data_IF_838389530181
#
_entry.id   IF_838389530181
#
_cell.length_a   1.000
_cell.length_b   1.000
_cell.length_c   1.000
_cell.angle_alpha   90.00
_cell.angle_beta   90.00
_cell.angle_gamma   90.00
#
_symmetry.space_group_name_H-M   'P 1'
#
loop_
_entity.id
_entity.type
_entity.pdbx_description
1 polymer ?
#
# COMPACT_ATOMS: atom_id res chain seq x y z
N UNK A 1 -18.77 -31.28 -1.76
CA UNK A 1 -19.08 -30.53 -3.31
C UNK A 1 -18.18 -30.13 -4.12
N UNK A 2 -18.34 -29.88 -5.55
CA UNK A 2 -17.81 -29.27 -5.99
C UNK A 2 -17.55 -27.73 -6.05
N UNK A 3 -16.40 -26.93 -6.58
CA UNK A 3 -16.78 -25.24 -5.80
C UNK A 3 -17.56 -24.81 -6.89
N UNK A 4 -18.30 -23.73 -6.28
CA UNK A 4 -18.81 -23.10 -7.80
C UNK A 4 -18.16 -22.43 -8.80
N UNK A 5 -18.59 -22.29 -9.98
CA UNK A 5 -18.17 -21.71 -10.99
C UNK A 5 -18.47 -20.25 -10.59
N UNK A 6 -17.38 -19.38 -11.00
CA UNK A 6 -17.18 -17.64 -11.14
C UNK A 6 -18.55 -17.42 -11.66
N UNK A 7 -19.39 -16.39 -11.46
CA UNK A 7 -20.34 -15.53 -12.08
C UNK A 7 -19.84 -14.30 -12.96
N UNK A 8 -18.39 -13.83 -12.70
CA UNK A 8 -17.55 -13.14 -13.28
C UNK A 8 -17.01 -13.20 -14.27
N UNK A 9 -16.07 -14.74 -14.82
CA UNK A 9 -15.65 -14.90 -15.77
C UNK A 9 -15.37 -16.84 -15.32
N UNK A 10 -15.50 -17.70 -15.79
CA UNK A 10 -15.67 -18.86 -15.78
C UNK A 10 -14.66 -19.81 -15.00
N UNK A 11 -13.23 -19.46 -15.76
CA UNK A 11 -12.10 -19.85 -15.85
C UNK A 11 -11.28 -18.84 -14.28
N UNK A 12 -12.32 -18.07 -13.59
CA UNK A 12 -11.60 -17.23 -12.49
C UNK A 12 -11.95 -18.07 -11.22
N UNK A 13 -10.89 -17.60 -10.39
CA UNK A 13 -11.10 -17.88 -8.91
C UNK A 13 -11.50 -16.74 -8.01
N UNK A 14 -12.46 -16.23 -7.80
CA UNK A 14 -13.09 -14.81 -7.44
C UNK A 14 -13.92 -15.16 -6.14
N UNK A 15 -14.47 -13.81 -5.54
CA UNK A 15 -15.54 -14.43 -4.46
C UNK A 15 -16.50 -14.82 -4.36
N UNK A 16 -17.26 -15.39 -6.25
CA UNK A 16 -18.23 -15.82 -6.27
C UNK A 16 -18.48 -17.27 -5.67
N UNK A 17 -17.04 -17.35 -6.27
CA UNK A 17 -16.41 -18.98 -5.96
C UNK A 17 -16.51 -19.97 -4.26
N UNK A 18 -16.63 -18.62 -3.59
CA UNK A 18 -16.67 -19.00 -2.21
C UNK A 18 -17.43 -20.31 -1.88
N UNK A 19 -17.42 -20.68 -0.63
CA UNK A 19 -18.68 -21.67 -0.06
C UNK A 19 -19.39 -20.85 0.22
N UNK A 20 -21.03 -21.40 -0.14
CA UNK A 20 -22.21 -20.26 0.01
C UNK A 20 -22.30 -20.02 1.57
N UNK A 21 -21.99 -21.54 2.42
CA UNK A 21 -21.81 -20.76 3.59
C UNK A 21 -20.83 -19.51 4.22
N UNK A 22 -20.25 -19.59 3.43
CA UNK A 22 -19.23 -18.27 3.82
C UNK A 22 -19.56 -16.90 3.68
N UNK A 23 -20.08 -16.93 2.89
CA UNK A 23 -21.36 -15.73 3.03
C UNK A 23 -22.06 -15.78 3.66
N UNK A 24 -23.13 -16.39 3.72
CA UNK A 24 -23.89 -16.14 5.11
C UNK A 24 -23.21 -15.57 6.09
N UNK A 25 -22.09 -16.15 6.49
CA UNK A 25 -21.62 -15.95 7.92
C UNK A 25 -20.88 -14.42 7.91
N UNK A 26 -20.22 -14.25 6.81
CA UNK A 26 -19.77 -13.08 6.33
C UNK A 26 -21.28 -11.36 6.75
N UNK A 27 -22.31 -12.01 5.98
CA UNK A 27 -23.39 -11.15 5.66
C UNK A 27 -24.50 -10.97 7.40
N UNK A 28 -23.84 -12.10 8.07
CA UNK A 28 -24.28 -12.00 9.43
C UNK A 28 -23.40 -11.48 9.98
N UNK A 29 -22.01 -10.86 9.88
CA UNK A 29 -21.01 -9.83 10.77
C UNK A 29 -21.80 -8.46 11.22
N UNK A 30 -21.89 -8.06 12.17
CA UNK A 30 -21.81 -6.91 13.16
C UNK A 30 -20.69 -5.73 12.93
N UNK A 31 -20.99 -4.71 13.78
CA UNK A 31 -19.25 -3.98 13.99
C UNK A 31 -18.48 -5.10 15.07
N UNK A 32 -19.59 -5.14 16.30
CA UNK A 32 -19.02 -5.90 17.52
C UNK A 32 -18.52 -6.90 16.95
N UNK A 33 -18.97 -8.37 16.28
CA UNK A 33 -18.74 -9.27 15.79
C UNK A 33 -17.38 -9.01 14.88
N UNK A 34 -17.02 -8.62 13.89
CA UNK A 34 -15.94 -7.71 13.56
C UNK A 34 -14.95 -7.87 13.95
N UNK A 35 -14.77 -6.65 15.27
CA UNK A 35 -14.07 -6.18 16.55
C UNK A 35 -13.63 -7.42 17.14
N UNK A 36 -14.44 -8.54 16.99
CA UNK A 36 -13.63 -9.68 17.95
C UNK A 36 -13.18 -11.53 17.06
N UNK A 37 -13.50 -10.55 15.59
CA UNK A 37 -12.15 -11.38 14.81
C UNK A 37 -10.53 -10.77 14.99
N UNK A 38 -10.41 -9.87 15.55
CA UNK A 38 -8.55 -9.71 16.13
C UNK A 38 -8.45 -10.91 17.11
N UNK A 39 -7.06 -10.99 16.92
CA UNK A 39 -6.76 -12.04 17.24
C UNK A 39 -5.23 -12.01 17.05
N UNK A 40 -4.01 -12.90 17.97
CA UNK A 40 -2.62 -12.57 17.45
C UNK A 40 -2.24 -12.84 15.91
N UNK A 41 -1.64 -11.75 15.31
CA UNK A 41 -1.26 -11.03 14.01
C UNK A 41 -2.32 -10.41 13.11
N UNK A 42 -3.74 -10.26 13.85
CA UNK A 42 -4.45 -9.68 13.06
C UNK A 42 -5.48 -8.97 13.67
N UNK A 43 -6.00 -7.62 13.57
CA UNK A 43 -6.51 -6.52 14.26
C UNK A 43 -7.67 -5.97 13.70
N UNK A 44 -8.42 -5.46 13.89
CA UNK A 44 -10.08 -4.62 13.52
C UNK A 44 -9.54 -3.44 14.23
N UNK A 45 -9.64 -2.31 13.28
CA UNK A 45 -9.84 -1.12 13.51
C UNK A 45 -10.76 -0.58 13.44
N UNK A 46 -11.98 0.40 14.13
CA UNK A 46 -13.00 0.74 13.82
C UNK A 46 -12.20 2.53 14.20
N UNK A 47 -12.43 3.15 13.09
CA UNK A 47 -12.81 4.74 12.78
C UNK A 47 -13.65 5.46 12.50
N UNK A 48 -14.18 6.06 13.58
CA UNK A 48 -15.28 6.64 13.47
C UNK A 48 -15.53 7.68 12.36
N UNK A 49 -14.52 8.24 11.57
CA UNK A 49 -14.40 9.46 10.46
C UNK A 49 -13.63 8.83 9.57
N UNK A 50 -13.85 9.28 8.25
CA UNK A 50 -12.95 8.92 6.96
C UNK A 50 -11.53 9.63 7.41
N UNK A 51 -11.36 10.87 7.77
CA UNK A 51 -10.30 11.57 7.78
C UNK A 51 -9.31 11.18 9.26
N UNK A 52 -9.91 10.94 10.21
CA UNK A 52 -8.72 9.73 11.05
C UNK A 52 -8.82 8.44 10.38
N UNK A 53 -9.36 7.47 9.92
CA UNK A 53 -8.86 6.68 8.94
C UNK A 53 -7.65 7.34 7.79
N UNK A 54 -7.79 8.05 7.21
CA UNK A 54 -6.67 8.17 6.61
C UNK A 54 -5.63 8.89 7.26
N UNK A 55 -5.57 9.40 8.80
CA UNK A 55 -4.35 10.11 9.23
C UNK A 55 -3.77 8.63 9.90
N UNK A 56 -4.64 7.96 10.30
CA UNK A 56 -4.12 6.38 10.76
C UNK A 56 -3.03 5.86 9.83
N UNK A 57 -3.87 5.33 8.17
CA UNK A 57 -2.76 5.46 7.29
C UNK A 57 -1.78 5.72 6.83
N UNK A 58 -1.49 7.20 7.12
CA UNK A 58 -0.62 8.17 6.91
C UNK A 58 0.62 7.76 7.83
N UNK A 59 -0.01 7.64 9.06
CA UNK A 59 1.05 7.57 10.49
C UNK A 59 1.41 5.86 9.71
N UNK A 60 0.95 4.86 9.55
CA UNK A 60 1.75 3.83 9.11
C UNK A 60 2.77 3.76 8.40
N UNK A 61 2.79 4.78 7.55
CA UNK A 61 4.30 5.52 6.96
C UNK A 61 5.19 5.53 7.18
N UNK A 62 4.66 7.04 8.43
CA UNK A 62 5.56 7.83 9.43
C UNK A 62 6.03 7.11 10.23
N UNK A 63 5.60 5.95 10.99
CA UNK A 63 5.74 4.77 11.77
C UNK A 63 7.07 3.73 11.33
N UNK A 64 6.82 3.69 10.16
CA UNK A 64 7.41 2.60 8.97
C UNK A 64 8.71 3.33 8.80
N UNK A 65 8.76 4.86 8.30
CA UNK A 65 9.99 5.18 8.01
C UNK A 65 11.04 6.05 9.17
N UNK A 66 10.11 6.16 10.45
CA UNK A 66 11.06 6.24 11.71
C UNK A 66 11.87 5.55 12.16
N UNK A 67 11.82 4.00 11.50
CA UNK A 67 12.87 3.06 11.99
C UNK A 67 14.11 3.24 11.18
N UNK A 68 13.74 3.73 9.92
CA UNK A 68 14.94 3.58 9.20
C UNK A 68 16.53 4.62 9.39
N UNK A 69 17.85 3.79 9.69
CA UNK A 69 18.87 4.05 9.62
C UNK A 69 19.77 3.86 8.77
N UNK A 70 20.77 4.20 8.93
CA UNK A 70 22.12 4.26 7.79
C UNK A 70 22.15 2.31 7.44
N UNK A 71 22.22 1.90 8.74
CA UNK A 71 22.51 0.27 9.29
C UNK A 71 21.22 -0.54 9.15
N UNK A 72 20.14 0.13 9.30
CA UNK A 72 18.68 -0.47 8.30
C UNK A 72 17.70 0.50 7.91
N UNK A 73 18.44 0.58 6.63
CA UNK A 73 17.17 0.85 6.01
C UNK A 73 15.36 0.22 5.85
N UNK A 74 14.33 0.75 6.35
CA UNK A 74 13.42 0.65 6.04
C UNK A 74 12.42 1.23 5.30
N UNK A 75 11.35 0.43 4.96
CA UNK A 75 10.48 0.79 4.23
C UNK A 75 9.42 0.35 4.28
N UNK A 76 7.88 1.13 3.23
CA UNK A 76 6.72 0.69 3.29
C UNK A 76 6.61 0.32 1.99
N UNK A 77 5.80 -0.63 1.77
CA UNK A 77 5.15 -1.16 0.16
C UNK A 77 3.12 -0.93 0.20
N UNK A 78 2.97 -0.23 -0.59
CA UNK A 78 1.63 0.56 -0.34
C UNK A 78 0.92 0.42 -2.16
N UNK A 79 -0.22 0.18 -2.05
CA UNK A 79 -1.29 0.33 -3.82
C UNK A 79 -1.40 2.02 -3.64
N UNK A 80 -1.46 2.31 -5.03
CA UNK A 80 -1.80 3.69 -5.09
C UNK A 80 -3.09 4.03 -4.26
N UNK A 81 -4.20 3.40 -4.66
CA UNK A 81 -5.78 3.48 -3.67
C UNK A 81 -6.32 2.88 -2.44
N UNK A 82 -6.28 3.48 -1.07
CA UNK A 82 -6.93 5.03 -1.69
C UNK A 82 -5.71 6.09 -1.17
N UNK A 83 -6.31 7.34 -1.57
CA UNK A 83 -5.15 8.34 -2.41
C UNK A 83 -4.97 9.60 -1.14
N UNK A 84 -6.10 9.75 -0.38
CA UNK A 84 -6.50 10.91 0.36
C UNK A 84 -5.26 10.66 1.29
N UNK A 85 -4.72 9.80 1.99
CA UNK A 85 -3.53 9.62 3.05
C UNK A 85 -2.24 10.30 2.42
N UNK A 86 -1.82 10.49 1.01
CA UNK A 86 -0.53 10.22 0.34
C UNK A 86 0.06 12.06 0.98
N UNK A 87 -1.30 13.17 0.60
CA UNK A 87 -0.67 14.62 0.93
C UNK A 87 -0.36 14.68 2.61
N UNK A 88 -0.98 13.63 3.54
CA UNK A 88 -1.06 14.23 5.00
C UNK A 88 0.53 13.47 5.09
N UNK A 89 1.01 12.11 4.74
CA UNK A 89 1.86 11.76 4.83
C UNK A 89 3.31 12.37 4.31
N UNK A 90 2.86 13.76 3.25
CA UNK A 90 3.97 14.32 2.62
C UNK A 90 4.19 15.39 3.78
N UNK A 91 2.52 15.94 4.31
CA UNK A 91 2.62 17.34 5.53
C UNK A 91 3.42 16.73 6.83
N UNK A 92 3.16 15.46 7.03
CA UNK A 92 3.65 14.88 8.58
C UNK A 92 5.44 14.69 8.04
N UNK A 93 5.79 14.74 7.09
CA UNK A 93 7.37 14.56 7.18
C UNK A 93 7.80 15.52 6.78
N UNK A 94 7.21 16.81 6.74
CA UNK A 94 7.62 17.89 6.40
C UNK A 94 7.76 18.92 7.16
N UNK A 95 6.53 18.78 8.70
CA UNK A 95 6.28 19.19 9.80
C UNK A 95 7.22 18.71 10.98
N UNK A 96 7.39 17.87 10.43
CA UNK A 96 8.67 16.71 11.56
C UNK A 96 9.57 16.91 11.08
N UNK A 97 10.44 17.22 10.19
CA UNK A 97 11.39 17.22 9.25
C UNK A 97 12.25 16.40 9.41
N UNK A 98 11.41 14.60 9.06
CA UNK A 98 11.52 13.88 9.30
C UNK A 98 12.63 13.27 7.87
N UNK A 99 13.64 12.84 7.84
CA UNK A 99 14.51 13.00 6.96
C UNK A 99 14.63 11.34 6.59
N UNK A 100 14.38 11.07 5.39
CA UNK A 100 14.09 9.97 3.92
C UNK A 100 15.20 9.39 3.65
N UNK A 101 16.51 9.69 4.15
CA UNK A 101 17.42 9.28 3.36
C UNK A 101 17.64 7.89 2.92
N UNK A 102 17.32 7.13 4.26
CA UNK A 102 17.51 5.72 4.37
C UNK A 102 16.19 4.88 4.73
N UNK A 103 14.95 5.51 4.02
CA UNK A 103 13.80 5.26 3.96
C UNK A 103 13.55 4.69 2.28
N UNK A 104 12.62 3.78 2.31
CA UNK A 104 11.98 2.92 1.16
C UNK A 104 10.84 2.66 0.70
N UNK A 105 10.67 2.91 -0.55
CA UNK A 105 9.22 3.32 -0.75
C UNK A 105 8.95 1.94 -1.78
N UNK A 106 7.85 0.72 -2.50
CA UNK A 106 7.39 -0.11 -3.26
C UNK A 106 6.34 0.35 -3.68
N UNK A 107 6.13 1.01 -4.81
CA UNK A 107 4.89 0.55 -5.26
C UNK A 107 3.95 -0.60 -5.51
N UNK A 108 2.84 -1.02 -4.92
CA UNK A 108 2.78 -1.98 -5.16
C UNK A 108 2.52 -2.82 -6.45
N UNK A 109 1.43 -2.21 -7.62
CA UNK A 109 1.58 -2.64 -9.05
C UNK A 109 1.56 -1.79 -9.71
N UNK A 110 1.39 -1.66 -11.21
CA UNK A 110 1.67 -0.29 -12.05
C UNK A 110 0.55 -1.02 -13.59
N UNK A 111 -0.15 -0.54 -13.90
CA UNK A 111 -0.51 -0.56 -15.48
C UNK A 111 -0.04 -1.37 -16.23
N UNK A 112 -0.06 -2.38 -17.47
CA UNK A 112 0.59 -3.02 -18.30
C UNK A 112 -0.54 -2.75 -19.51
N UNK A 113 -0.11 -2.03 -20.63
CA UNK A 113 -0.72 -1.56 -21.76
C UNK A 113 0.36 -2.48 -22.84
N UNK A 114 -0.08 -3.25 -23.83
CA UNK A 114 0.31 -3.47 -24.73
C UNK A 114 1.56 -4.41 -24.48
N UNK A 115 1.58 -5.12 -22.99
CA UNK A 115 2.72 -5.67 -22.63
C UNK A 115 3.82 -4.90 -21.96
N UNK A 116 4.12 -3.54 -21.82
CA UNK A 116 4.92 -2.60 -21.49
C UNK A 116 4.20 -1.81 -19.81
N UNK A 117 4.54 -1.92 -18.91
CA UNK A 117 3.88 -1.04 -17.69
C UNK A 117 3.89 0.28 -18.26
N UNK A 118 2.78 1.34 -17.97
CA UNK A 118 2.11 2.68 -17.92
C UNK A 118 3.58 3.62 -17.95
N UNK A 119 4.23 4.40 -18.24
CA UNK A 119 5.28 5.43 -18.29
C UNK A 119 4.67 6.35 -17.19
N UNK A 120 5.75 6.98 -16.51
CA UNK A 120 5.30 7.82 -15.34
C UNK A 120 4.28 9.17 -15.68
N UNK A 121 4.87 9.31 -17.19
CA UNK A 121 4.08 10.65 -17.23
C UNK A 121 2.43 10.25 -18.18
N UNK A 122 1.93 8.77 -17.79
CA UNK A 122 0.72 8.66 -18.12
C UNK A 122 -0.64 9.36 -17.48
N UNK A 123 -1.25 9.30 -17.09
CA UNK A 123 -2.72 10.41 -16.51
C UNK A 123 -2.90 9.07 -15.48
N UNK A 124 -2.59 8.10 -15.69
CA UNK A 124 -3.41 7.22 -15.23
C UNK A 124 -1.75 5.92 -14.75
N UNK A 125 -0.96 6.28 -14.54
CA UNK A 125 0.12 5.77 -13.53
C UNK A 125 0.00 5.94 -12.19
N UNK A 126 0.19 4.59 -11.58
CA UNK A 126 0.34 4.57 -10.11
C UNK A 126 1.74 5.30 -9.46
N UNK A 127 2.65 5.09 -9.99
CA UNK A 127 4.38 5.71 -10.11
C UNK A 127 4.22 7.59 -9.92
N UNK A 128 3.34 7.97 -11.02
CA UNK A 128 2.90 9.46 -11.17
C UNK A 128 1.84 9.87 -9.79
N UNK A 129 0.88 9.26 -9.85
CA UNK A 129 -0.10 9.67 -8.46
C UNK A 129 0.74 9.77 -7.14
N UNK A 130 1.89 8.97 -6.79
CA UNK A 130 2.49 8.33 -5.34
C UNK A 130 3.28 9.66 -5.60
N UNK A 131 4.12 10.40 -6.81
CA UNK A 131 5.05 11.36 -7.03
C UNK A 131 4.31 12.66 -7.00
N UNK A 132 3.22 12.61 -7.73
CA UNK A 132 2.60 14.09 -7.34
C UNK A 132 1.57 14.29 -6.07
N UNK A 133 1.31 13.28 -5.51
CA UNK A 133 0.73 13.39 -4.17
C UNK A 133 0.66 13.48 -2.93
N UNK A 134 2.23 12.83 -3.22
CA UNK A 134 3.21 12.82 -1.92
C UNK A 134 4.71 12.77 -2.16
N UNK A 135 5.36 12.62 -3.07
CA UNK A 135 7.08 12.79 -2.85
C UNK A 135 7.85 13.56 -3.39
N UNK A 136 6.92 14.32 -4.20
CA UNK A 136 7.20 15.60 -4.92
C UNK A 136 7.17 16.68 -4.16
N UNK A 137 5.91 16.75 -3.37
CA UNK A 137 5.52 17.43 -1.91
C UNK A 137 6.59 17.72 -0.82
N UNK A 138 7.15 16.29 -0.92
CA UNK A 138 7.95 16.32 0.57
C UNK A 138 9.42 17.73 0.53
N UNK A 139 9.91 18.15 1.08
CA UNK A 139 10.97 19.46 1.25
C UNK A 139 12.68 18.09 0.69
N UNK A 140 12.89 18.81 -0.40
CA UNK A 140 13.77 18.03 -0.76
C UNK A 140 15.27 18.13 0.08
N UNK A 141 15.62 18.42 0.84
CA UNK A 141 16.54 18.23 1.78
C UNK A 141 16.23 16.87 2.99
N UNK A 142 15.01 16.94 3.13
CA UNK A 142 14.14 15.57 3.56
C UNK A 142 14.00 13.82 2.68
N UNK A 143 14.02 14.42 1.27
CA UNK A 143 13.27 13.32 0.36
C UNK A 143 13.83 12.63 0.42
N UNK A 144 13.22 11.31 -0.07
CA UNK A 144 13.82 10.02 -0.09
C UNK A 144 14.25 9.95 -1.93
N UNK A 145 15.39 9.17 -1.23
CA UNK A 145 16.59 9.36 -2.67
C UNK A 145 15.68 8.41 -3.73
N UNK A 146 15.62 8.45 -5.56
CA UNK A 146 15.34 7.60 -6.41
C UNK A 146 15.58 6.78 -6.65
N UNK A 147 16.73 6.25 -5.97
CA UNK A 147 17.50 4.68 -6.02
C UNK A 147 16.29 3.57 -4.88
N UNK A 148 15.99 4.24 -3.93
CA UNK A 148 15.01 4.28 -2.85
C UNK A 148 13.22 3.81 -2.94
N UNK A 149 12.79 4.19 -3.99
CA UNK A 149 11.69 4.59 -4.61
C UNK A 149 11.24 3.65 -5.99
N UNK A 150 10.78 2.84 -5.74
CA UNK A 150 10.84 0.85 -6.25
C UNK A 150 9.33 0.93 -7.22
N UNK A 151 9.45 1.06 -8.19
CA UNK A 151 8.25 0.94 -8.96
C UNK A 151 8.15 -0.54 -9.82
N UNK A 152 7.12 -1.56 -10.22
CA UNK A 152 7.33 -2.61 -10.85
C UNK A 152 6.89 -2.11 -12.34
N UNK A 153 8.06 -3.06 -13.00
CA UNK A 153 8.14 -2.58 -14.73
C UNK A 153 7.43 -4.35 -15.03
N UNK A 154 7.20 -4.40 -16.17
CA UNK A 154 6.75 -5.43 -16.95
C UNK A 154 7.58 -6.49 -16.93
N UNK A 155 9.30 -6.14 -16.41
CA UNK A 155 9.72 -7.51 -16.12
C UNK A 155 10.75 -6.59 -14.61
N UNK A 156 9.95 -7.69 -13.45
CA UNK A 156 9.99 -7.36 -12.39
C UNK A 156 11.44 -7.86 -11.55
N UNK A 157 12.52 -8.51 -12.97
CA UNK A 157 13.76 -8.95 -12.06
C UNK A 157 14.64 -7.85 -11.14
N UNK A 158 14.89 -6.34 -11.65
CA UNK A 158 15.07 -4.95 -10.53
C UNK A 158 14.47 -4.99 -8.99
N UNK A 159 12.95 -4.62 -9.41
CA UNK A 159 11.90 -4.72 -8.31
C UNK A 159 12.48 -5.86 -7.55
N UNK A 160 12.43 -6.97 -7.87
CA UNK A 160 12.28 -8.58 -6.97
C UNK A 160 13.54 -8.34 -6.42
N UNK A 161 14.95 -7.90 -7.18
CA UNK A 161 16.34 -7.75 -6.10
C UNK A 161 15.80 -6.97 -5.18
N UNK A 162 15.63 -5.36 -4.99
CA UNK A 162 15.14 -4.50 -4.38
C UNK A 162 15.10 -4.77 -3.38
N UNK A 163 14.40 -5.93 -2.86
CA UNK A 163 14.02 -5.97 -1.68
C UNK A 163 14.69 -7.04 -0.76
N UNK A 164 15.74 -6.82 -1.78
CA UNK A 164 17.21 -7.82 -0.54
C UNK A 164 17.98 -6.51 0.30
N UNK A 165 17.52 -4.93 -0.12
CA UNK A 165 18.28 -4.08 0.07
C UNK A 165 17.55 -3.31 1.21
N UNK A 166 16.54 -3.11 1.95
CA UNK A 166 15.97 -3.04 2.76
C UNK A 166 14.86 -3.84 3.29
N UNK A 167 14.48 -3.95 4.38
CA UNK A 167 12.96 -4.36 5.16
C UNK A 167 12.13 -3.65 4.76
N UNK A 168 11.02 -4.37 4.57
CA UNK A 168 9.72 -3.70 4.31
C UNK A 168 8.75 -3.97 6.04
N UNK A 169 8.54 -2.60 6.45
CA UNK A 169 8.08 -2.72 7.88
C UNK A 169 6.74 -2.97 7.96
N UNK A 170 5.53 -2.29 6.50
CA UNK A 170 4.12 -1.99 6.61
C UNK A 170 4.17 -2.25 4.67
N UNK A 171 3.28 -3.38 4.73
CA UNK A 171 2.55 -3.87 3.44
C UNK A 171 1.29 -3.27 3.65
N UNK A 172 0.95 -1.91 3.40
CA UNK A 172 -0.78 -1.57 3.49
C UNK A 172 -1.58 -2.06 2.40
N UNK A 173 -2.78 -2.28 2.75
CA UNK A 173 -3.71 -2.78 2.26
C UNK A 173 -4.87 -1.22 1.51
N UNK A 174 -5.54 -1.55 0.50
CA UNK A 174 -6.05 -0.41 0.04
C UNK A 174 -8.04 -1.15 0.51
#
# INVERSE_FOLDING_TARGET
MARPISKMAPDWWDYTTLDPQIFKDAASLTPEKMLKLSRPGFKVVFYDTLEDFYCAEALEYIDAWKQATDSDPVGICGPIGPTEQLPLVARIVNSMELNLKNAHFWGMDEWIVDGKETPITHPLSFAKADMDLCFNRINKKLAMPKQNMHFPQADPTEYNKSWNTARCAVMQGG
#
